data_IF_053023447554
#
_entry.id   IF_053023447554
#
_cell.length_a   1.000
_cell.length_b   1.000
_cell.length_c   1.000
_cell.angle_alpha   90.00
_cell.angle_beta   90.00
_cell.angle_gamma   90.00
#
_symmetry.space_group_name_H-M   'P 1'
#
loop_
_entity.id
_entity.type
_entity.pdbx_description
1 polymer ?
#
# COMPACT_ATOMS: atom_id res chain seq x y z
N UNK A 1 -19.31 -27.16 -55.65
CA UNK A 1 -19.35 -25.86 -54.85
C UNK A 1 -19.66 -26.74 -53.43
N UNK A 2 -19.40 -27.72 -52.56
CA UNK A 2 -18.98 -27.95 -51.34
C UNK A 2 -17.92 -28.19 -50.58
N UNK A 3 -17.01 -27.78 -50.46
CA UNK A 3 -15.88 -27.21 -49.99
C UNK A 3 -15.36 -26.11 -49.51
N UNK A 4 -16.18 -25.09 -49.24
CA UNK A 4 -16.37 -24.06 -48.26
C UNK A 4 -16.77 -24.06 -47.32
N UNK A 5 -17.68 -24.41 -46.54
CA UNK A 5 -18.26 -24.64 -45.60
C UNK A 5 -17.53 -25.55 -44.02
N UNK A 6 -16.53 -25.80 -44.51
CA UNK A 6 -15.61 -26.36 -43.57
C UNK A 6 -14.36 -25.39 -43.04
N UNK A 7 -14.22 -24.13 -43.85
CA UNK A 7 -13.36 -23.53 -43.24
C UNK A 7 -13.56 -22.41 -42.34
N UNK A 8 -15.04 -22.23 -42.44
CA UNK A 8 -15.41 -20.77 -41.36
C UNK A 8 -15.14 -21.15 -39.55
N UNK A 9 -15.48 -22.62 -39.43
CA UNK A 9 -15.49 -23.26 -38.25
C UNK A 9 -14.43 -23.19 -37.62
N UNK A 10 -13.14 -23.08 -37.60
CA UNK A 10 -11.98 -23.08 -37.89
C UNK A 10 -11.31 -21.68 -36.91
N UNK A 11 -12.25 -21.03 -37.69
CA UNK A 11 -11.40 -19.21 -37.49
C UNK A 11 -12.45 -18.73 -36.33
N UNK A 12 -13.48 -19.30 -35.49
CA UNK A 12 -14.60 -18.70 -34.08
C UNK A 12 -13.70 -19.00 -33.03
N UNK A 13 -12.68 -19.29 -33.42
CA UNK A 13 -12.33 -20.27 -31.43
C UNK A 13 -11.28 -19.71 -31.32
N UNK A 14 -10.43 -18.28 -32.11
CA UNK A 14 -9.13 -17.80 -31.76
C UNK A 14 -9.61 -16.37 -31.35
N UNK A 15 -10.70 -15.83 -30.93
CA UNK A 15 -11.19 -14.76 -30.51
C UNK A 15 -11.55 -14.22 -29.09
N UNK A 16 -11.05 -14.97 -28.31
CA UNK A 16 -11.67 -14.87 -26.93
C UNK A 16 -10.63 -15.06 -26.35
N UNK A 17 -9.56 -14.42 -26.39
CA UNK A 17 -8.15 -14.27 -25.12
C UNK A 17 -7.39 -12.90 -25.75
N UNK A 18 -8.03 -11.80 -26.01
CA UNK A 18 -7.49 -10.38 -25.78
C UNK A 18 -8.80 -9.32 -25.21
N UNK A 19 -8.53 -9.93 -23.99
CA UNK A 19 -9.02 -8.75 -23.01
C UNK A 19 -8.90 -8.94 -21.48
N UNK A 20 -8.07 -9.74 -21.28
CA UNK A 20 -8.08 -9.34 -19.57
C UNK A 20 -6.87 -8.20 -19.46
N UNK A 21 -7.74 -6.84 -19.55
CA UNK A 21 -7.28 -5.66 -19.54
C UNK A 21 -6.92 -6.16 -17.80
N UNK A 22 -5.36 -6.54 -17.51
CA UNK A 22 -5.04 -5.89 -16.17
C UNK A 22 -5.06 -4.19 -16.22
N UNK A 23 -6.21 -3.92 -15.83
CA UNK A 23 -6.12 -2.57 -15.07
C UNK A 23 -5.22 -2.84 -13.78
N UNK A 24 -4.29 -3.27 -14.06
CA UNK A 24 -2.86 -2.48 -13.34
C UNK A 24 -3.14 -1.34 -12.83
N UNK A 25 -4.11 -1.17 -12.19
CA UNK A 25 -4.22 0.02 -10.79
C UNK A 25 -2.68 1.08 -10.84
N UNK A 26 -3.21 1.80 -11.94
CA UNK A 26 -1.89 3.16 -12.51
C UNK A 26 -1.43 3.33 -11.06
N UNK A 27 -1.94 3.66 -9.95
CA UNK A 27 -1.26 4.20 -8.61
C UNK A 27 -0.85 3.36 -7.48
N UNK A 28 -0.91 2.41 -7.44
CA UNK A 28 -0.15 1.02 -6.86
C UNK A 28 1.02 1.34 -6.31
N UNK A 29 1.96 1.60 -7.26
CA UNK A 29 2.98 1.32 -7.04
C UNK A 29 3.82 3.43 -6.15
N UNK A 30 2.25 3.95 -6.19
CA UNK A 30 2.53 5.68 -5.59
C UNK A 30 2.65 5.29 -4.27
N UNK A 31 1.82 4.43 -3.70
CA UNK A 31 1.51 3.96 -2.44
C UNK A 31 2.39 2.87 -1.49
N UNK A 32 3.00 2.31 -2.73
CA UNK A 32 4.44 1.48 -2.11
C UNK A 32 5.88 2.37 -1.61
N UNK A 33 6.23 2.02 -0.60
CA UNK A 33 7.11 2.43 0.30
C UNK A 33 7.12 2.89 2.15
N UNK A 34 7.88 3.47 2.86
CA UNK A 34 7.65 3.15 4.07
C UNK A 34 6.87 5.16 4.14
N UNK A 35 6.16 5.65 4.67
CA UNK A 35 5.74 6.80 5.30
C UNK A 35 5.88 6.88 6.59
N UNK A 36 6.10 7.73 7.16
CA UNK A 36 6.63 8.22 7.87
C UNK A 36 5.31 9.90 8.96
N UNK A 37 4.84 9.55 10.19
CA UNK A 37 4.16 10.70 11.10
C UNK A 37 5.16 10.81 12.08
N UNK A 38 5.52 11.79 13.33
CA UNK A 38 6.27 12.31 13.90
C UNK A 38 5.53 13.08 14.57
N UNK A 39 5.31 12.70 15.81
CA UNK A 39 5.20 14.34 16.85
C UNK A 39 6.09 14.23 18.43
N UNK A 40 6.09 15.61 18.73
CA UNK A 40 6.48 15.69 19.57
C UNK A 40 5.58 15.95 20.77
N UNK A 41 5.72 15.34 22.36
CA UNK A 41 5.07 15.50 23.11
C UNK A 41 6.12 15.30 24.48
N UNK A 42 6.25 16.62 25.25
CA UNK A 42 6.38 16.61 26.33
C UNK A 42 8.62 16.05 26.74
N UNK A 43 9.13 16.85 25.16
CA UNK A 43 10.67 16.84 24.82
C UNK A 43 10.72 15.00 24.30
N UNK A 44 9.56 13.79 24.17
CA UNK A 44 9.64 12.71 24.00
C UNK A 44 9.10 12.97 22.01
N UNK A 45 9.74 12.03 21.32
CA UNK A 45 9.71 12.42 19.77
C UNK A 45 9.35 10.74 19.85
N UNK A 46 7.72 11.17 19.30
CA UNK A 46 7.37 9.80 18.85
C UNK A 46 7.03 9.63 17.11
N UNK A 47 7.64 8.56 16.95
CA UNK A 47 7.88 8.53 15.28
C UNK A 47 7.06 6.73 14.47
N UNK A 48 5.70 6.90 14.04
CA UNK A 48 4.86 5.76 13.36
C UNK A 48 5.79 6.09 12.04
N UNK A 49 5.98 4.90 12.07
CA UNK A 49 6.45 4.59 10.33
C UNK A 49 5.44 3.13 9.97
N UNK A 50 4.84 3.67 8.36
CA UNK A 50 3.69 2.79 7.99
C UNK A 50 4.73 2.29 6.66
N UNK A 51 4.66 0.95 6.85
CA UNK A 51 5.71 0.18 5.32
C UNK A 51 4.22 -0.47 4.54
N UNK A 52 4.46 -0.31 3.32
CA UNK A 52 3.66 -0.13 2.53
C UNK A 52 4.13 -1.28 1.07
N UNK A 53 3.83 -2.91 0.93
CA UNK A 53 4.64 -3.54 0.25
C UNK A 53 3.69 -4.48 -0.87
N UNK A 54 4.51 -5.02 -1.84
CA UNK A 54 3.64 -5.66 -3.07
C UNK A 54 2.85 -7.09 -1.91
N UNK A 55 2.09 -7.96 -2.68
CA UNK A 55 1.30 -8.87 -2.01
C UNK A 55 0.16 -8.45 -0.57
N UNK A 56 -0.07 -6.79 -0.53
CA UNK A 56 -0.50 -6.61 0.47
C UNK A 56 0.11 -6.74 1.72
N UNK A 57 1.27 -7.05 1.78
CA UNK A 57 2.25 -6.75 3.15
C UNK A 57 2.37 -5.56 3.51
N UNK A 58 2.08 -5.07 4.99
CA UNK A 58 2.74 -4.08 5.80
C UNK A 58 3.11 -4.45 7.00
N UNK A 59 3.83 -3.11 7.17
CA UNK A 59 3.92 -3.13 9.11
C UNK A 59 4.01 -1.94 9.31
N UNK A 60 3.83 -1.79 10.40
CA UNK A 60 3.76 -0.32 11.26
C UNK A 60 5.06 -0.57 12.55
N UNK A 61 4.90 0.69 12.59
CA UNK A 61 6.70 0.32 13.04
C UNK A 61 6.62 1.76 14.13
N UNK A 62 6.78 1.50 15.31
CA UNK A 62 6.63 2.80 16.31
C UNK A 62 8.29 2.92 16.62
N UNK A 63 8.27 4.45 17.17
CA UNK A 63 9.94 3.93 17.59
C UNK A 63 9.30 5.45 18.43
N UNK A 64 9.96 5.31 19.70
CA UNK A 64 9.77 6.51 20.57
C UNK A 64 11.33 6.80 21.16
N UNK A 65 11.54 8.15 20.87
CA UNK A 65 13.07 8.84 21.52
C UNK A 65 12.86 9.40 22.50
N UNK A 66 13.43 9.35 24.01
CA UNK A 66 13.11 10.49 24.68
C UNK A 66 14.57 11.46 24.85
N UNK A 67 14.26 12.11 25.87
CA UNK A 67 14.77 13.36 26.11
C UNK A 67 16.78 13.18 26.17
N UNK A 68 16.83 12.34 26.58
CA UNK A 68 17.64 11.43 26.97
C UNK A 68 18.98 10.68 25.78
N UNK A 69 17.95 10.60 24.53
CA UNK A 69 18.15 10.16 22.98
C UNK A 69 18.24 8.31 23.33
N UNK A 70 17.92 8.18 24.38
CA UNK A 70 17.05 6.19 24.29
C UNK A 70 16.14 6.33 23.12
N UNK A 71 16.58 5.32 22.88
CA UNK A 71 15.56 4.38 21.33
C UNK A 71 14.78 3.67 21.81
N UNK A 72 13.55 3.42 22.17
CA UNK A 72 12.52 2.43 21.83
C UNK A 72 11.57 1.98 20.78
N UNK A 73 11.86 0.45 20.16
CA UNK A 73 10.91 0.55 18.97
C UNK A 73 9.88 -1.29 18.54
N UNK A 74 9.02 -0.89 18.31
CA UNK A 74 8.06 -2.04 18.33
C UNK A 74 7.50 -1.68 16.64
N UNK A 75 7.59 -3.61 16.17
CA UNK A 75 7.11 -3.45 14.86
C UNK A 75 6.24 -4.83 15.03
N UNK A 76 4.84 -4.54 14.33
CA UNK A 76 3.89 -5.47 13.81
C UNK A 76 3.52 -4.94 12.73
N UNK A 77 3.84 -6.71 11.77
CA UNK A 77 3.40 -7.17 11.10
C UNK A 77 1.74 -6.96 10.47
N UNK A 78 1.41 -6.58 8.99
CA UNK A 78 -0.19 -6.16 8.49
C UNK A 78 -0.50 -6.22 7.40
N UNK A 79 -1.77 -6.54 7.32
CA UNK A 79 -2.20 -6.32 5.98
C UNK A 79 -2.62 -5.46 4.90
N UNK A 80 -2.38 -4.91 3.60
CA UNK A 80 -2.92 -3.81 3.38
C UNK A 80 -3.70 -4.16 1.87
N UNK A 81 -4.90 -3.61 2.08
CA UNK A 81 -5.48 -2.74 0.27
C UNK A 81 -5.48 -1.71 -0.07
N UNK A 82 -5.60 -1.50 -1.43
CA UNK A 82 -5.84 -0.10 -1.65
C UNK A 82 -7.19 -0.75 -2.48
N UNK A 83 -8.08 1.11 -1.32
CA UNK A 83 -9.47 1.37 -2.30
C UNK A 83 -9.69 2.57 -2.22
N UNK A 84 -9.98 2.74 -3.41
CA UNK A 84 -9.60 4.06 -4.66
C UNK A 84 -8.48 4.63 -4.34
N UNK A 85 -8.13 5.57 -3.54
CA UNK A 85 -6.87 6.55 -3.38
C UNK A 85 -6.78 6.23 -2.10
N UNK A 86 -7.23 5.32 -0.86
CA UNK A 86 -6.78 5.01 -0.09
C UNK A 86 -6.12 3.73 0.49
N UNK A 87 -5.69 3.75 1.06
CA UNK A 87 -4.68 2.42 2.26
C UNK A 87 -5.14 2.00 3.16
N UNK A 88 -6.09 0.88 2.87
CA UNK A 88 -7.02 0.24 4.13
C UNK A 88 -5.76 -0.71 4.96
N UNK A 89 -5.34 -0.89 6.15
CA UNK A 89 -4.69 -1.69 6.71
C UNK A 89 -5.87 -2.36 7.22
N UNK A 90 -5.53 -3.97 7.21
CA UNK A 90 -6.52 -5.00 7.50
C UNK A 90 -5.91 -5.37 9.34
N UNK A 91 -6.55 -5.60 10.40
CA UNK A 91 -6.32 -6.01 11.46
C UNK A 91 -7.29 -6.63 11.51
N UNK A 92 -7.30 -8.22 12.39
CA UNK A 92 -8.52 -9.33 12.79
C UNK A 92 -9.94 -8.50 12.99
N UNK A 93 -9.92 -7.40 14.18
CA UNK A 93 -11.53 -7.06 14.02
C UNK A 93 -11.48 -5.53 13.62
N UNK A 94 -10.91 -4.99 12.77
CA UNK A 94 -10.73 -3.02 12.59
C UNK A 94 -9.83 -2.85 11.19
N UNK A 95 -10.23 -2.11 10.74
CA UNK A 95 -9.90 -1.61 9.81
C UNK A 95 -8.91 0.21 10.03
N UNK A 96 -7.87 0.27 9.50
CA UNK A 96 -7.13 2.18 9.84
C UNK A 96 -7.41 2.48 8.05
N UNK A 97 -7.79 3.27 7.93
CA UNK A 97 -8.09 4.25 6.54
C UNK A 97 -6.90 5.41 6.15
N UNK A 98 -6.19 5.44 5.27
CA UNK A 98 -5.45 6.54 4.88
C UNK A 98 -5.85 7.12 3.22
N UNK A 99 -6.29 8.15 3.49
CA UNK A 99 -5.96 8.42 1.84
C UNK A 99 -5.10 9.17 1.46
N UNK A 100 -4.66 8.79 -0.01
CA UNK A 100 -3.48 9.52 -0.30
C UNK A 100 -3.78 10.60 -1.04
N UNK A 101 -3.89 12.00 -0.56
CA UNK A 101 -3.74 13.15 -0.88
C UNK A 101 -2.65 13.49 -2.44
N UNK A 102 -1.43 13.29 -2.52
CA UNK A 102 -0.37 13.35 -3.37
C UNK A 102 0.16 12.28 -3.28
N UNK A 103 1.27 12.47 -4.23
CA UNK A 103 2.55 11.26 -4.01
C UNK A 103 3.28 10.62 -2.66
N UNK A 104 3.15 11.91 -2.20
CA UNK A 104 3.52 12.15 -1.04
C UNK A 104 3.31 12.40 0.62
N UNK A 105 1.67 12.07 0.42
CA UNK A 105 1.35 12.14 1.64
C UNK A 105 -0.09 11.56 2.13
N UNK A 106 -0.02 10.76 3.24
CA UNK A 106 -1.05 9.98 3.67
C UNK A 106 -1.79 10.39 4.35
N UNK A 107 -3.07 10.63 4.64
CA UNK A 107 -4.02 11.74 5.29
C UNK A 107 -5.10 10.59 6.36
N UNK A 108 -4.80 10.16 8.02
CA UNK A 108 -5.08 9.11 8.51
C UNK A 108 -6.85 9.71 8.04
N UNK A 109 -7.86 9.13 7.95
CA UNK A 109 -9.27 8.66 7.66
C UNK A 109 -10.22 9.17 9.06
N UNK A 110 -9.25 8.96 10.13
CA UNK A 110 -10.00 9.03 12.41
C UNK A 110 -9.43 10.24 12.06
N UNK A 111 -8.53 10.96 11.90
CA UNK A 111 -7.69 12.66 12.47
C UNK A 111 -6.83 12.87 11.23
N UNK A 112 -7.35 14.07 10.73
CA UNK A 112 -7.17 14.75 9.26
C UNK A 112 -5.97 15.33 10.03
N UNK A 113 -5.27 15.57 11.42
CA UNK A 113 -4.19 15.97 12.04
C UNK A 113 -2.60 14.67 12.02
N UNK A 114 -3.29 13.72 11.34
CA UNK A 114 -2.08 13.13 11.22
C UNK A 114 -1.77 12.35 10.00
N UNK A 115 -0.53 13.35 9.28
CA UNK A 115 -0.44 12.73 7.81
C UNK A 115 0.71 12.51 7.74
N UNK A 116 1.41 11.05 7.26
CA UNK A 116 2.20 10.34 7.14
C UNK A 116 2.75 10.87 5.47
N UNK A 117 3.96 11.36 6.34
CA UNK A 117 5.27 11.77 4.43
C UNK A 117 5.86 10.43 3.96
N UNK A 118 5.84 10.47 2.80
CA UNK A 118 6.33 9.35 2.40
C UNK A 118 8.31 9.64 2.12
N UNK A 119 8.73 8.73 2.81
CA UNK A 119 10.35 9.09 3.40
C UNK A 119 10.73 8.56 2.08
N UNK A 120 10.77 7.05 1.83
CA UNK A 120 11.47 6.10 1.06
C UNK A 120 10.66 5.35 -0.01
N UNK A 121 10.62 5.25 -1.36
CA UNK A 121 9.72 4.20 -2.04
C UNK A 121 10.50 3.01 -1.92
N UNK A 122 11.82 2.71 -0.98
CA UNK A 122 12.25 1.48 -0.57
C UNK A 122 11.96 0.51 0.49
N UNK A 123 10.61 -0.33 0.60
CA UNK A 123 10.04 -1.11 1.14
C UNK A 123 10.78 -2.09 1.59
N UNK A 124 11.67 -3.12 0.98
CA UNK A 124 12.53 -4.14 0.93
C UNK A 124 13.03 -4.48 2.44
N UNK A 125 13.80 -3.29 3.03
CA UNK A 125 14.40 -3.47 3.79
C UNK A 125 13.85 -3.54 5.50
N UNK A 126 12.77 -3.57 5.56
CA UNK A 126 11.40 -3.56 6.66
C UNK A 126 10.46 -4.50 6.03
N UNK A 127 10.27 -5.31 5.27
CA UNK A 127 9.42 -6.23 4.80
C UNK A 127 10.61 -7.67 4.26
N UNK A 128 10.45 -8.92 4.73
CA UNK A 128 10.87 -9.73 4.35
C UNK A 128 10.22 -10.74 3.21
N UNK A 129 10.86 -10.70 2.17
CA UNK A 129 10.09 -11.66 1.02
C UNK A 129 10.06 -13.34 1.19
#
# INVERSE_FOLDING_TARGET
MKHFKKLTILLLIFSLHVSCSDDLDDNINEMLGVWEYTTEVDDVIYTSQLVLGTNNEAAKIQLIENSEGEVTSSFVGRTWRKENNSVVLVETNSEEIFNLINSQELVSAENADIVYVKVSSNYTDYLTE
#
